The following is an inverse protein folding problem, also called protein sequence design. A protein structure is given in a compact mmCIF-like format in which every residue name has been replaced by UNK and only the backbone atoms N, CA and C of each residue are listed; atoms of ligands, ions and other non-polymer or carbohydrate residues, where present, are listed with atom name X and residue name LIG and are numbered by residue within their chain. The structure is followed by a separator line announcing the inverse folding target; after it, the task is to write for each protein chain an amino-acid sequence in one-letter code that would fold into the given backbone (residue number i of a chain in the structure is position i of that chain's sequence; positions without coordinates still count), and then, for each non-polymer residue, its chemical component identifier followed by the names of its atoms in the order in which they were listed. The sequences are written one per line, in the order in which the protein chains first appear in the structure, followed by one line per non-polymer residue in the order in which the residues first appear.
data_IF_975302380352
#
_entry.id   IF_975302380352
#
_cell.length_a   1.000
_cell.length_b   1.000
_cell.length_c   1.000
_cell.angle_alpha   90.00
_cell.angle_beta   90.00
_cell.angle_gamma   90.00
#
_symmetry.space_group_name_H-M   'P 1'
#
loop_
_entity.id
_entity.type
_entity.pdbx_description
1 polymer ?
#
# COMPACT_ATOMS: atom_id res chain seq x y z
N UNK A 1 -9.52 -28.42 8.61
CA UNK A 1 -9.50 -26.89 9.29
C UNK A 1 -10.47 -26.26 8.40
N UNK A 2 -10.98 -25.43 8.34
CA UNK A 2 -12.21 -24.94 7.96
C UNK A 2 -11.53 -23.56 7.74
N UNK A 3 -10.70 -23.08 6.86
CA UNK A 3 -9.66 -21.86 6.78
C UNK A 3 -11.55 -20.88 5.75
N UNK A 4 -11.61 -19.49 6.07
CA UNK A 4 -12.25 -18.44 5.83
C UNK A 4 -11.39 -17.61 5.31
N UNK A 5 -10.99 -17.36 4.14
CA UNK A 5 -9.94 -16.36 4.07
C UNK A 5 -10.80 -14.76 3.24
N UNK A 6 -10.37 -13.57 3.98
CA UNK A 6 -11.14 -12.08 3.78
C UNK A 6 -9.59 -10.85 2.82
N UNK A 7 -9.98 -10.90 1.94
CA UNK A 7 -9.17 -9.75 1.00
C UNK A 7 -9.49 -9.21 0.00
N UNK A 8 -9.54 -8.17 -0.39
CA UNK A 8 -9.87 -7.71 -1.70
C UNK A 8 -8.68 -7.17 -2.91
N UNK A 9 -7.70 -6.72 -2.63
CA UNK A 9 -6.54 -5.96 -3.36
C UNK A 9 -5.88 -7.12 -4.01
N UNK A 10 -5.33 -6.70 -5.18
CA UNK A 10 -3.98 -7.62 -5.24
C UNK A 10 -2.21 -7.92 -4.04
N UNK A 11 -2.27 -6.99 -3.32
CA UNK A 11 -2.08 -7.59 -2.22
C UNK A 11 -2.37 -9.06 -0.97
N UNK A 12 -3.93 -9.32 -1.63
CA UNK A 12 -4.33 -10.37 -1.05
C UNK A 12 -4.47 -11.69 -1.79
N UNK A 13 -3.75 -11.65 -2.94
CA UNK A 13 -3.76 -12.36 -3.51
C UNK A 13 -2.98 -13.76 -3.62
N UNK A 14 -1.15 -12.75 -2.99
CA UNK A 14 -0.34 -14.29 -2.75
C UNK A 14 -0.81 -14.88 -1.13
N UNK A 15 -1.10 -14.75 -0.63
CA UNK A 15 -1.53 -15.22 0.78
C UNK A 15 -2.86 -16.25 0.50
N UNK A 16 -3.55 -15.95 -0.49
CA UNK A 16 -4.48 -17.15 -1.25
C UNK A 16 -3.68 -18.22 -1.70
N UNK A 17 -3.18 -17.64 -2.37
CA UNK A 17 -2.35 -18.52 -3.50
C UNK A 17 -1.75 -19.58 -2.77
N UNK A 18 -0.71 -19.03 -1.82
CA UNK A 18 -0.18 -19.41 -0.89
C UNK A 18 -0.86 -21.07 0.03
N UNK A 19 -1.45 -20.91 0.43
CA UNK A 19 -2.83 -21.02 1.26
C UNK A 19 -3.09 -22.17 -0.02
N UNK A 20 -3.92 -22.53 -1.24
CA UNK A 20 -4.28 -23.71 -2.14
C UNK A 20 -3.41 -24.12 -2.50
N UNK A 21 -1.66 -23.81 -2.70
CA UNK A 21 -0.95 -24.46 -3.27
C UNK A 21 -0.10 -25.60 -2.29
N UNK A 22 -0.08 -25.18 -0.81
CA UNK A 22 0.10 -25.89 0.56
C UNK A 22 -0.65 -26.78 0.84
N UNK A 23 -1.96 -26.88 0.17
CA UNK A 23 -2.87 -27.98 0.63
C UNK A 23 -3.78 -27.31 1.92
N UNK A 24 -3.92 -26.16 2.07
CA UNK A 24 -5.05 -25.40 2.91
C UNK A 24 -6.12 -25.32 2.12
N UNK A 25 -7.50 -26.07 3.18
CA UNK A 25 -8.67 -26.41 2.19
C UNK A 25 -9.11 -25.02 2.76
N UNK A 26 -9.87 -23.95 1.92
CA UNK A 26 -10.14 -22.75 1.69
C UNK A 26 -11.70 -22.86 1.37
N UNK A 27 -12.49 -23.21 2.42
CA UNK A 27 -13.96 -23.03 2.65
C UNK A 27 -14.73 -22.15 1.65
N UNK A 28 -14.42 -21.14 1.99
CA UNK A 28 -14.75 -19.68 1.39
C UNK A 28 -13.59 -18.22 1.15
N UNK A 29 -14.29 -17.27 0.31
CA UNK A 29 -13.31 -16.60 0.16
C UNK A 29 -14.50 -15.19 0.44
N UNK A 30 -13.83 -14.42 1.02
CA UNK A 30 -14.90 -13.07 1.04
C UNK A 30 -14.04 -11.84 0.84
N UNK A 31 -14.74 -11.15 -0.10
CA UNK A 31 -14.36 -10.14 -0.70
C UNK A 31 -14.95 -8.78 -1.09
N UNK A 32 -14.81 -7.80 -0.93
CA UNK A 32 -15.72 -6.61 -1.41
C UNK A 32 -16.59 -6.79 -2.94
N UNK A 33 -17.76 -5.72 -2.78
CA UNK A 33 -18.87 -6.22 -3.99
C UNK A 33 -17.76 -5.91 -5.23
N UNK A 34 -17.92 -6.29 -6.26
CA UNK A 34 -17.28 -5.71 -7.95
C UNK A 34 -17.94 -4.25 -7.59
N UNK A 35 -16.79 -3.67 -8.05
CA UNK A 35 -16.95 -1.99 -8.50
C UNK A 35 -16.38 -1.87 -10.37
N UNK A 36 -16.85 -0.21 -10.49
CA UNK A 36 -16.98 -0.02 -12.04
C UNK A 36 -15.44 0.57 -12.24
N UNK A 37 -14.75 -0.03 -13.41
CA UNK A 37 -13.64 0.11 -13.07
C UNK A 37 -13.51 1.14 -14.78
N UNK A 38 -12.13 1.98 -14.62
CA UNK A 38 -12.09 2.54 -16.18
C UNK A 38 -13.10 3.65 -16.67
N UNK A 39 -13.17 4.16 -17.44
CA UNK A 39 -13.91 5.66 -17.92
C UNK A 39 -14.82 4.63 -18.58
N UNK A 40 -15.26 3.58 -19.08
CA UNK A 40 -16.40 2.50 -19.34
C UNK A 40 -17.58 2.35 -17.99
N UNK A 41 -16.63 2.38 -16.80
CA UNK A 41 -17.68 1.90 -15.58
C UNK A 41 -18.15 0.60 -15.94
N UNK A 42 -16.96 -0.59 -16.78
CA UNK A 42 -17.21 -1.51 -16.35
C UNK A 42 -17.27 -2.42 -15.25
N UNK A 43 -17.82 -3.61 -14.61
CA UNK A 43 -17.91 -4.09 -13.19
C UNK A 43 -16.89 -4.64 -13.59
N UNK A 44 -15.66 -4.54 -12.72
CA UNK A 44 -14.52 -5.56 -12.52
C UNK A 44 -14.84 -6.43 -11.06
N UNK A 45 -14.33 -7.65 -11.11
CA UNK A 45 -14.24 -8.53 -10.19
C UNK A 45 -13.03 -8.12 -8.87
N UNK A 46 -13.03 -8.18 -8.01
CA UNK A 46 -11.92 -7.75 -7.12
C UNK A 46 -11.07 -9.08 -7.56
N UNK A 47 -9.40 -8.64 -7.70
CA UNK A 47 -8.42 -9.69 -7.33
C UNK A 47 -8.41 -10.86 -6.96
N UNK A 48 -8.75 -10.46 -5.86
CA UNK A 48 -8.98 -11.94 -4.84
C UNK A 48 -10.05 -12.47 -4.94
N UNK A 49 -11.31 -12.13 -5.70
CA UNK A 49 -12.56 -12.79 -6.35
C UNK A 49 -11.65 -13.69 -7.55
N UNK A 50 -11.24 -13.14 -8.74
CA UNK A 50 -10.76 -13.99 -9.70
C UNK A 50 -9.72 -14.62 -9.32
N UNK A 51 -8.82 -14.97 -8.52
CA UNK A 51 -8.21 -15.86 -8.05
C UNK A 51 -8.80 -17.13 -7.39
N UNK A 52 -9.69 -17.03 -6.63
CA UNK A 52 -10.20 -17.93 -5.68
C UNK A 52 -11.16 -18.21 -6.85
N UNK A 53 -11.94 -17.79 -7.43
CA UNK A 53 -12.03 -19.15 -8.82
C UNK A 53 -11.47 -19.68 -9.82
N UNK A 54 -10.15 -19.21 -9.79
CA UNK A 54 -9.37 -20.01 -10.80
C UNK A 54 -9.23 -21.60 -9.64
N UNK A 55 -8.84 -21.42 -8.67
CA UNK A 55 -9.06 -22.60 -7.62
C UNK A 55 -10.12 -22.81 -7.02
N UNK A 56 -11.65 -22.61 -8.10
CA UNK A 56 -13.13 -23.53 -7.24
C UNK A 56 -13.18 -23.24 -5.76
N UNK A 57 -12.55 -21.66 -5.34
CA UNK A 57 -13.37 -21.68 -4.12
C UNK A 57 -14.53 -20.50 -4.26
N UNK A 58 -16.03 -21.06 -3.22
CA UNK A 58 -16.46 -20.28 -3.31
C UNK A 58 -16.42 -18.72 -2.87
N UNK A 59 -16.87 -17.87 -3.42
CA UNK A 59 -16.56 -16.54 -3.02
C UNK A 59 -18.15 -15.64 -2.38
N UNK A 60 -17.86 -15.11 -1.43
CA UNK A 60 -18.77 -14.23 -1.01
C UNK A 60 -18.62 -12.66 -0.82
N UNK A 61 -19.78 -11.84 -1.32
CA UNK A 61 -19.51 -10.55 -1.55
C UNK A 61 -20.28 -10.13 -0.60
N UNK A 62 -20.44 -9.74 0.66
CA UNK A 62 -21.43 -9.11 1.36
C UNK A 62 -20.89 -7.61 1.00
N UNK A 63 -22.17 -6.83 1.09
CA UNK A 63 -21.87 -5.03 1.00
C UNK A 63 -21.29 -4.48 2.48
N UNK A 64 -22.08 -4.91 3.39
CA UNK A 64 -21.33 -4.97 4.95
C UNK A 64 -20.76 -6.29 5.83
N UNK A 65 -19.91 -6.66 5.98
CA UNK A 65 -19.46 -7.52 6.61
C UNK A 65 -19.95 -7.89 8.29
N UNK A 66 -20.64 -6.86 8.59
CA UNK A 66 -21.63 -6.43 10.08
C UNK A 66 -22.56 -6.74 9.83
N UNK A 67 -23.62 -6.95 8.67
CA UNK A 67 -24.76 -7.47 8.25
C UNK A 67 -25.27 -8.40 9.30
N UNK A 68 -26.65 -8.75 10.25
CA UNK A 68 -26.69 -9.83 10.76
C UNK A 68 -26.38 -10.93 10.06
N UNK A 69 -27.22 -11.11 8.82
CA UNK A 69 -27.76 -12.42 8.09
C UNK A 69 -26.60 -12.95 7.82
N UNK A 70 -25.05 -11.95 6.92
CA UNK A 70 -24.28 -12.31 6.45
C UNK A 70 -23.47 -12.66 7.95
N UNK A 71 -23.59 -12.43 9.22
CA UNK A 71 -22.78 -13.16 10.31
C UNK A 71 -23.57 -14.09 10.74
N UNK A 72 -24.63 -14.78 10.57
CA UNK A 72 -25.36 -16.07 10.72
C UNK A 72 -24.65 -16.74 9.39
N UNK A 73 -24.63 -16.03 8.23
CA UNK A 73 -24.01 -17.23 7.03
C UNK A 73 -23.09 -17.67 7.27
N UNK A 74 -21.97 -16.83 8.03
CA UNK A 74 -20.47 -17.16 8.23
C UNK A 74 -20.43 -18.08 9.27
N UNK A 75 -21.44 -17.90 10.42
CA UNK A 75 -21.73 -18.63 11.45
C UNK A 75 -21.62 -20.09 10.78
N UNK A 76 -22.68 -20.41 10.17
CA UNK A 76 -22.82 -21.75 9.70
C UNK A 76 -22.16 -22.64 8.95
N UNK A 77 -20.39 -21.84 8.54
CA UNK A 77 -19.60 -22.86 7.51
C UNK A 77 -18.98 -22.63 8.30
N UNK A 78 -19.07 -22.41 9.69
CA UNK A 78 -18.35 -22.82 10.91
C UNK A 78 -16.76 -22.85 11.04
N UNK A 79 -16.21 -21.96 10.73
CA UNK A 79 -15.35 -21.65 10.56
C UNK A 79 -13.78 -21.77 11.27
N UNK A 80 -12.87 -22.37 11.67
CA UNK A 80 -11.53 -22.63 12.50
C UNK A 80 -10.70 -21.73 12.52
N UNK A 81 -10.59 -20.97 11.79
CA UNK A 81 -9.99 -19.77 11.97
C UNK A 81 -10.51 -18.93 10.25
N UNK A 82 -10.11 -17.39 10.59
CA UNK A 82 -10.04 -16.46 9.30
C UNK A 82 -9.11 -15.98 9.53
N UNK A 83 -8.52 -15.94 8.23
CA UNK A 83 -7.32 -15.28 7.60
C UNK A 83 -7.85 -13.94 6.81
N UNK A 84 -7.22 -12.53 7.17
CA UNK A 84 -7.87 -11.56 6.44
C UNK A 84 -6.42 -10.91 6.34
N UNK A 85 -6.21 -10.36 4.71
CA UNK A 85 -4.92 -9.39 4.51
C UNK A 85 -5.79 -8.98 3.48
N UNK A 86 -5.91 -7.35 4.28
CA UNK A 86 -6.23 -6.29 3.03
C UNK A 86 -8.08 -5.78 2.41
N UNK A 87 -9.06 -6.38 3.72
CA UNK A 87 -10.01 -6.80 3.51
C UNK A 87 -10.59 -5.28 3.14
N UNK A 88 -10.65 -4.41 3.92
CA UNK A 88 -11.09 -2.93 3.44
C UNK A 88 -12.25 -2.50 4.36
N UNK A 89 -13.02 -3.41 5.07
CA UNK A 89 -13.97 -2.90 6.14
C UNK A 89 -13.48 -3.93 7.36
N UNK A 90 -14.11 -3.04 8.54
CA UNK A 90 -14.13 -3.18 10.31
C UNK A 90 -14.93 -4.91 10.41
N UNK A 91 -14.23 -5.52 10.59
CA UNK A 91 -14.37 -6.58 11.15
C UNK A 91 -15.62 -6.57 12.77
N UNK A 92 -16.59 -6.48 13.25
CA UNK A 92 -17.17 -6.66 14.34
C UNK A 92 -16.88 -7.94 15.33
N UNK A 93 -16.77 -7.55 16.15
CA UNK A 93 -16.58 -8.64 17.32
C UNK A 93 -17.20 -9.98 17.23
N UNK A 94 -18.21 -9.84 16.69
CA UNK A 94 -19.21 -10.58 16.90
C UNK A 94 -18.31 -12.14 15.75
N UNK A 95 -18.26 -11.78 14.57
CA UNK A 95 -17.35 -12.04 13.90
C UNK A 95 -15.42 -12.41 13.93
N UNK A 96 -15.01 -11.83 14.31
CA UNK A 96 -13.56 -11.98 15.60
C UNK A 96 -13.69 -13.15 16.60
N UNK A 97 -14.83 -13.23 16.82
CA UNK A 97 -14.89 -14.16 18.71
C UNK A 97 -15.43 -15.38 17.83
N UNK A 98 -15.81 -15.51 16.70
CA UNK A 98 -16.95 -16.67 16.30
C UNK A 98 -15.57 -18.00 16.33
N UNK A 99 -14.22 -18.12 15.05
CA UNK A 99 -13.91 -18.98 14.98
C UNK A 99 -12.97 -19.64 16.34
N UNK A 100 -12.59 -20.84 15.84
CA UNK A 100 -11.75 -21.47 17.50
C UNK A 100 -10.33 -21.10 17.46
N UNK A 101 -9.55 -20.53 16.50
CA UNK A 101 -8.24 -20.10 16.34
C UNK A 101 -8.28 -18.58 16.37
N UNK A 102 -9.63 -17.64 16.04
CA UNK A 102 -9.78 -16.13 15.94
C UNK A 102 -9.61 -15.80 14.24
N UNK A 103 -9.50 -14.88 14.59
CA UNK A 103 -9.12 -13.82 12.99
C UNK A 103 -7.38 -13.49 13.72
N UNK A 104 -6.98 -13.83 11.99
CA UNK A 104 -5.30 -13.54 12.18
C UNK A 104 -5.30 -12.61 10.75
N UNK A 105 -4.40 -11.38 11.00
CA UNK A 105 -4.31 -10.48 9.74
C UNK A 105 -2.53 -10.49 9.22
N UNK A 106 -2.67 -10.47 8.33
CA UNK A 106 -1.66 -10.06 7.31
C UNK A 106 -1.12 -9.08 7.28
N UNK A 107 -0.41 -8.32 7.91
CA UNK A 107 -0.15 -6.91 8.20
C UNK A 107 1.28 -6.18 7.59
N UNK A 108 1.02 -5.68 6.45
CA UNK A 108 2.26 -4.73 5.93
C UNK A 108 3.23 -4.27 7.02
N UNK A 109 3.43 -4.37 7.60
CA UNK A 109 4.25 -3.97 8.53
C UNK A 109 5.17 -4.62 9.33
N UNK A 110 6.46 -3.90 10.06
CA UNK A 110 6.87 -4.29 11.35
C UNK A 110 5.82 -3.69 12.59
N UNK A 111 5.11 -4.43 12.96
CA UNK A 111 3.84 -3.44 14.31
C UNK A 111 5.46 -3.70 15.65
N UNK A 112 5.48 -2.94 16.57
CA UNK A 112 3.98 -1.95 16.60
C UNK A 112 4.33 -0.95 15.43
N UNK A 113 5.09 -0.65 14.30
CA UNK A 113 5.35 1.21 13.59
C UNK A 113 4.14 0.54 12.76
N UNK A 114 3.55 1.63 12.28
CA UNK A 114 2.78 1.99 11.13
C UNK A 114 1.57 1.08 11.23
N UNK A 115 0.94 0.99 12.04
CA UNK A 115 -0.65 0.66 12.10
C UNK A 115 -1.17 1.42 11.48
N UNK A 116 -2.34 0.91 10.76
CA UNK A 116 -3.22 1.53 9.74
C UNK A 116 -3.29 1.07 8.69
N UNK A 117 -3.87 2.04 8.02
CA UNK A 117 -4.17 1.58 6.50
C UNK A 117 -3.23 1.60 4.84
N UNK A 118 -1.55 2.15 5.38
CA UNK A 118 -0.85 2.74 4.04
C UNK A 118 0.28 2.58 4.75
N UNK A 119 0.79 1.26 5.69
CA UNK A 119 2.22 0.80 5.90
C UNK A 119 2.82 1.17 5.13
N UNK A 120 2.90 0.42 3.59
CA UNK A 120 4.13 0.30 2.98
C UNK A 120 4.37 1.82 2.11
N UNK A 121 3.31 2.21 1.50
CA UNK A 121 3.42 3.65 1.39
C UNK A 121 4.67 4.31 2.25
N UNK A 122 3.95 4.32 3.45
CA UNK A 122 4.86 5.24 4.24
C UNK A 122 5.89 4.65 4.91
N UNK A 123 5.99 3.91 4.88
CA UNK A 123 7.87 3.16 5.20
C UNK A 123 8.49 3.86 4.20
N UNK A 124 8.15 3.98 2.87
CA UNK A 124 9.66 4.18 2.10
C UNK A 124 9.20 5.67 2.01
N UNK A 125 8.25 6.81 2.43
CA UNK A 125 8.10 8.40 2.36
C UNK A 125 8.78 8.30 3.45
N UNK A 126 8.65 8.01 5.00
CA UNK A 126 9.92 7.91 6.44
C UNK A 126 11.31 7.55 5.78
N UNK A 127 11.75 6.98 4.69
CA UNK A 127 13.00 6.60 4.62
C UNK A 127 13.61 5.38 5.12
N UNK A 128 12.62 4.53 5.68
CA UNK A 128 13.63 3.83 6.52
C UNK A 128 13.77 2.38 5.77
N UNK A 129 15.13 1.67 6.28
CA UNK A 129 15.99 1.27 5.62
C UNK A 129 15.25 -0.31 5.83
N UNK A 130 14.26 -0.95 6.57
CA UNK A 130 13.77 -1.86 6.23
C UNK A 130 11.94 -1.93 6.85
N UNK A 131 11.33 -2.64 6.30
CA UNK A 131 10.00 -2.94 6.37
C UNK A 131 9.83 -4.55 6.36
N UNK A 132 8.67 -5.03 6.73
CA UNK A 132 8.19 -6.32 6.88
C UNK A 132 6.67 -6.49 7.13
N UNK A 133 6.35 -7.67 6.86
CA UNK A 133 5.01 -8.15 7.42
C UNK A 133 5.14 -9.01 8.87
N UNK A 134 4.11 -8.68 9.71
CA UNK A 134 3.51 -9.19 10.92
C UNK A 134 2.39 -10.19 10.62
N UNK A 135 1.94 -11.22 11.35
CA UNK A 135 0.86 -12.24 10.97
C UNK A 135 0.66 -11.25 12.81
N UNK A 136 -0.90 -11.10 12.93
CA UNK A 136 -1.44 -11.20 14.60
C UNK A 136 -2.37 -11.04 14.22
N UNK A 137 -2.91 -11.69 15.71
CA UNK A 137 -4.24 -11.77 16.32
C UNK A 137 -4.97 -10.64 16.04
N UNK A 138 -6.24 -10.54 15.40
CA UNK A 138 -7.44 -9.40 15.29
C UNK A 138 -7.70 -9.60 16.84
N UNK A 139 -7.86 -7.83 16.95
CA UNK A 139 -9.29 -7.53 18.04
C UNK A 139 -9.78 -6.33 17.62
N UNK A 140 -10.48 -5.69 18.51
CA UNK A 140 -11.26 -4.60 18.67
C UNK A 140 -10.55 -2.97 17.98
N UNK A 141 -9.29 -3.70 18.26
CA UNK A 141 -8.43 -2.22 18.02
C UNK A 141 -7.90 -2.07 16.61
N UNK A 142 -7.49 -0.87 15.64
CA UNK A 142 -6.84 -0.46 14.91
C UNK A 142 -5.74 -1.43 14.95
N UNK A 143 -5.51 -3.23 14.36
CA UNK A 143 -3.64 -3.15 14.26
C UNK A 143 -3.26 -3.71 15.70
N UNK A 144 -3.95 -3.43 16.57
CA UNK A 144 -3.36 -3.40 17.84
C UNK A 144 -3.09 -4.73 18.85
N UNK A 145 -3.84 -5.51 18.27
CA UNK A 145 -3.45 -7.34 18.51
C UNK A 145 -2.28 -7.67 18.52
N UNK A 146 -2.09 -9.18 19.70
CA UNK A 146 -0.93 -9.99 19.26
C UNK A 146 -0.48 -10.11 18.70
N UNK A 147 0.96 -9.85 18.11
CA UNK A 147 1.98 -10.40 17.17
C UNK A 147 2.32 -11.88 17.61
N UNK A 148 2.19 -12.33 16.35
CA UNK A 148 2.35 -13.79 15.88
C UNK A 148 3.93 -14.22 15.88
N UNK A 149 3.96 -13.41 14.65
CA UNK A 149 4.93 -13.76 13.89
C UNK A 149 5.81 -13.12 13.27
N UNK A 150 7.03 -12.45 12.45
CA UNK A 150 7.33 -11.20 11.89
C UNK A 150 8.46 -12.14 10.54
N UNK A 151 8.66 -11.41 9.50
CA UNK A 151 9.38 -11.16 8.69
C UNK A 151 9.99 -9.92 8.42
N UNK A 152 11.74 -9.68 8.42
CA UNK A 152 11.78 -8.12 7.76
C UNK A 152 12.57 -8.56 6.27
N UNK A 153 12.08 -7.59 5.90
CA UNK A 153 12.22 -7.38 4.04
C UNK A 153 13.47 -5.51 4.08
N UNK A 154 14.54 -5.80 3.48
CA UNK A 154 15.53 -4.46 3.43
C UNK A 154 15.04 -3.91 2.64
N UNK A 155 15.13 -2.05 2.69
CA UNK A 155 14.49 -1.44 1.11
C UNK A 155 15.51 -1.49 0.36
N UNK A 156 15.07 -1.36 -0.99
CA UNK A 156 16.72 -1.20 -1.65
C UNK A 156 16.53 0.66 -1.59
N UNK A 157 17.78 1.43 -2.18
CA UNK A 157 18.06 2.87 -2.32
C UNK A 157 17.10 3.41 -2.71
N UNK A 158 16.29 2.42 -4.07
CA UNK A 158 15.40 2.96 -5.24
C UNK A 158 14.02 2.40 -4.86
N UNK A 159 13.70 1.83 -3.99
CA UNK A 159 12.17 1.17 -3.60
C UNK A 159 10.99 1.91 -3.21
N UNK A 160 10.37 1.44 -4.63
CA UNK A 160 9.01 2.13 -4.23
C UNK A 160 8.10 1.93 -3.61
N UNK A 161 6.81 2.29 -3.34
CA UNK A 161 5.51 1.78 -2.86
C UNK A 161 5.40 0.37 -3.30
N UNK A 162 4.60 0.64 -5.09
CA UNK A 162 4.69 -0.54 -5.44
C UNK A 162 5.26 -1.33 -5.66
N UNK A 163 7.31 -1.46 -5.71
CA UNK A 163 8.19 -2.27 -5.95
C UNK A 163 8.08 -3.45 -4.30
N UNK A 164 7.77 -2.28 -2.85
CA UNK A 164 8.04 -2.86 -1.90
C UNK A 164 6.19 -3.34 -1.33
N UNK A 165 5.14 -3.29 -2.25
CA UNK A 165 4.09 -3.86 -2.01
C UNK A 165 4.42 -5.80 -2.60
N UNK A 166 4.81 -5.32 -4.02
CA UNK A 166 5.24 -7.14 -4.95
C UNK A 166 5.82 -8.00 -3.22
N UNK A 167 6.88 -7.18 -3.13
CA UNK A 167 8.22 -7.90 -1.80
C UNK A 167 7.25 -8.38 -0.86
N UNK A 168 6.72 -7.22 0.11
CA UNK A 168 5.48 -7.72 1.15
C UNK A 168 4.86 -8.92 1.16
N UNK A 169 4.29 -8.60 0.08
CA UNK A 169 2.35 -9.45 -0.46
C UNK A 169 3.35 -11.42 -0.62
N UNK A 170 4.28 -11.09 -1.34
CA UNK A 170 5.22 -12.51 -1.42
C UNK A 170 5.75 -12.85 0.25
N UNK A 171 6.03 -12.07 0.94
CA UNK A 171 7.11 -12.17 1.98
C UNK A 171 5.62 -12.48 3.32
N UNK A 172 4.91 -12.11 2.75
CA UNK A 172 3.49 -12.29 3.82
C UNK A 172 2.72 -13.54 3.66
N UNK A 173 2.74 -13.72 1.92
CA UNK A 173 2.57 -15.28 1.88
C UNK A 173 3.05 -16.58 2.46
N UNK A 174 4.37 -16.42 2.38
CA UNK A 174 5.86 -17.53 2.75
C UNK A 174 5.05 -17.38 4.61
N UNK A 175 5.10 -16.26 4.77
CA UNK A 175 5.10 -16.37 6.62
C UNK A 175 3.99 -16.74 7.12
N UNK A 176 2.88 -16.50 6.02
CA UNK A 176 1.27 -17.44 6.80
C UNK A 176 1.57 -18.84 6.62
N UNK A 177 2.30 -19.50 5.63
CA UNK A 177 2.17 -20.72 5.79
C UNK A 177 3.21 -21.43 6.84
N UNK A 178 4.50 -20.66 6.65
CA UNK A 178 5.12 -20.98 8.17
C UNK A 178 4.44 -20.64 9.52
N UNK A 179 3.36 -20.03 9.75
CA UNK A 179 3.15 -19.68 10.97
C UNK A 179 1.97 -20.59 11.39
N UNK A 180 1.15 -20.69 10.45
CA UNK A 180 -0.47 -21.79 10.64
C UNK A 180 0.09 -23.01 11.39
N UNK A 181 1.34 -23.74 10.85
CA UNK A 181 1.09 -24.89 12.12
C UNK A 181 1.02 -24.96 13.77
N UNK A 182 2.12 -23.79 13.80
CA UNK A 182 1.90 -23.50 15.39
C UNK A 182 0.56 -22.81 16.06
N UNK A 183 -0.38 -22.08 15.11
CA UNK A 183 -1.39 -21.80 15.21
C UNK A 183 -2.54 -23.01 15.66
N UNK A 184 -2.17 -23.73 15.08
CA UNK A 184 -3.04 -24.94 14.93
C UNK A 184 -2.76 -25.88 15.92
N UNK A 185 -1.63 -26.10 16.88
CA UNK A 185 -1.10 -27.16 17.32
C UNK A 185 -1.18 -26.79 18.66
N UNK A 186 -1.40 -24.93 18.32
CA UNK A 186 -1.40 -24.43 19.92
C UNK A 186 -0.24 -23.68 20.58
N UNK A 187 1.21 -23.55 19.76
CA UNK A 187 2.21 -23.65 19.92
C UNK A 187 2.85 -22.27 19.88
N UNK A 188 1.45 -21.54 18.91
CA UNK A 188 2.11 -20.22 18.69
C UNK A 188 1.98 -19.15 19.80
N UNK A 189 3.48 -18.25 20.07
CA UNK A 189 3.83 -17.33 21.21
C UNK A 189 3.02 -16.65 20.10
N UNK A 190 2.10 -15.87 21.53
CA UNK A 190 1.37 -14.20 21.32
C UNK A 190 2.18 -13.19 21.72
N UNK A 191 3.24 -12.08 21.02
CA UNK A 191 3.41 -10.89 21.92
C UNK A 191 2.63 -9.84 21.78
N UNK A 192 1.90 -9.84 23.21
CA UNK A 192 1.78 -8.20 23.24
C UNK A 192 2.13 -7.03 22.42
N UNK A 193 1.27 -6.43 21.65
CA UNK A 193 2.21 -4.75 21.32
C UNK A 193 1.95 -3.80 22.00
N UNK A 194 3.32 -2.83 22.65
CA UNK A 194 2.64 -2.09 23.51
C UNK A 194 1.93 -1.25 22.82
N UNK A 195 0.66 0.14 24.02
CA UNK A 195 0.23 0.31 24.36
C UNK A 195 -0.01 1.55 23.24
N UNK A 196 1.21 2.51 22.79
CA UNK A 196 1.38 3.06 21.73
C UNK A 196 2.28 2.54 20.63
N UNK A 197 1.84 3.27 19.59
CA UNK A 197 3.15 3.03 18.45
C UNK A 197 4.18 3.73 18.22
N UNK A 198 5.22 3.62 18.18
CA UNK A 198 6.59 4.07 17.97
C UNK A 198 6.28 5.32 16.86
N UNK A 199 6.11 5.26 15.91
CA UNK A 199 5.49 5.76 14.27
C UNK A 199 3.59 6.42 14.70
N UNK A 200 3.72 7.60 13.74
CA UNK A 200 2.39 8.12 13.73
C UNK A 200 1.50 6.29 13.04
N UNK A 201 -0.10 7.06 12.98
CA UNK A 201 -1.06 5.92 12.57
C UNK A 201 -1.05 6.27 10.93
N UNK A 202 -0.56 5.28 10.23
CA UNK A 202 -0.38 5.51 8.74
C UNK A 202 -1.78 5.00 8.13
N UNK A 203 -2.33 6.60 7.75
CA UNK A 203 -3.06 6.94 7.18
C UNK A 203 -3.66 6.27 5.77
N UNK A 204 -4.82 6.54 5.44
CA UNK A 204 -4.95 6.02 4.16
C UNK A 204 -4.71 7.10 3.16
N UNK A 205 -4.47 6.62 1.90
CA UNK A 205 -3.18 7.30 0.90
C UNK A 205 -4.66 8.33 0.21
N UNK A 206 -4.46 9.49 0.08
CA UNK A 206 -5.28 10.10 -0.87
C UNK A 206 -4.34 10.81 -2.12
N UNK A 207 -5.37 11.50 -3.32
CA UNK A 207 -4.65 11.93 -4.34
C UNK A 207 -4.11 13.12 -3.69
N UNK A 208 -4.14 13.92 -2.56
CA UNK A 208 -3.76 14.95 -2.24
C UNK A 208 -2.51 15.16 -1.73
N UNK A 209 -1.79 14.45 -0.96
CA UNK A 209 -1.12 13.75 -0.95
C UNK A 209 0.53 13.83 -1.94
N UNK A 210 -0.13 13.45 -2.62
CA UNK A 210 0.74 13.47 -3.83
C UNK A 210 1.26 14.96 -4.41
N UNK A 211 0.89 16.07 -4.18
CA UNK A 211 1.15 17.07 -4.40
C UNK A 211 2.62 17.68 -3.88
N UNK A 212 3.58 17.66 -4.71
CA UNK A 212 4.81 18.18 -4.55
C UNK A 212 5.02 19.99 -3.43
N UNK A 213 4.55 19.70 -2.02
CA UNK A 213 5.42 20.99 -1.82
C UNK A 213 7.16 21.40 -1.79
N UNK A 214 7.19 22.19 -2.68
CA UNK A 214 8.63 22.10 -2.81
C UNK A 214 9.49 23.35 -1.50
N UNK A 215 8.40 23.83 -0.21
CA UNK A 215 9.19 24.50 0.24
C UNK A 215 9.60 23.08 1.32
N UNK A 216 9.72 21.97 1.17
CA UNK A 216 10.00 20.79 2.20
C UNK A 216 11.31 20.36 1.52
N UNK A 217 12.26 19.74 1.93
CA UNK A 217 13.92 19.23 1.44
C UNK A 217 13.41 18.10 0.54
N UNK A 218 14.27 18.61 -0.59
CA UNK A 218 14.33 17.29 -1.48
C UNK A 218 14.65 16.32 -1.47
N UNK A 219 14.93 15.50 -0.05
CA UNK A 219 14.99 14.27 0.26
C UNK A 219 13.55 13.85 0.64
N UNK A 220 12.65 14.02 1.13
CA UNK A 220 11.55 14.31 1.60
C UNK A 220 10.43 13.91 0.33
N UNK A 221 11.02 15.47 -0.63
CA UNK A 221 10.14 14.95 -1.98
C UNK A 221 10.45 13.99 -2.50
N UNK A 222 11.78 13.00 -3.03
CA UNK A 222 12.01 12.41 -3.37
C UNK A 222 11.49 10.96 -3.05
N UNK A 223 11.58 11.02 -1.67
CA UNK A 223 10.82 9.61 -1.08
C UNK A 223 9.45 9.86 -1.20
N UNK A 224 8.69 10.95 -1.12
CA UNK A 224 7.58 11.22 -1.50
C UNK A 224 7.17 10.86 -2.87
N UNK A 225 8.13 10.80 -3.63
CA UNK A 225 8.16 10.31 -5.36
C UNK A 225 7.89 8.84 -5.37
N UNK A 226 8.90 8.54 -4.60
CA UNK A 226 8.91 6.64 -4.76
C UNK A 226 7.93 6.21 -3.93
N UNK A 227 7.02 6.65 -2.92
CA UNK A 227 6.38 6.04 -1.86
C UNK A 227 5.18 6.22 -2.96
N UNK A 228 4.71 7.11 -3.41
CA UNK A 228 3.54 7.11 -4.27
C UNK A 228 3.34 6.48 -5.20
N UNK A 229 4.40 6.07 -5.79
CA UNK A 229 4.37 5.52 -7.05
C UNK A 229 4.18 3.79 -7.03
N UNK A 230 3.05 2.95 -7.61
CA UNK A 230 2.28 3.90 -8.76
C UNK A 230 1.18 4.94 -8.76
N UNK A 231 0.60 4.81 -7.38
CA UNK A 231 -0.55 5.05 -7.07
C UNK A 231 -0.46 5.80 -5.36
N UNK A 232 -1.21 7.02 -5.82
CA UNK A 232 -1.46 8.01 -6.49
C UNK A 232 -0.91 8.92 -7.50
N UNK A 233 0.76 8.90 -7.32
CA UNK A 233 2.01 9.49 -7.98
C UNK A 233 2.09 11.20 -7.41
N UNK A 234 3.22 11.23 -7.03
CA UNK A 234 3.45 13.07 -7.11
C UNK A 234 3.02 13.37 -8.53
N UNK A 235 2.89 14.56 -7.92
CA UNK A 235 2.29 16.12 -9.09
C UNK A 235 2.73 17.35 -8.38
N UNK A 236 3.03 18.24 -9.14
CA UNK A 236 2.82 19.48 -9.29
C UNK A 236 1.75 20.28 -10.29
N UNK A 237 2.18 21.74 -10.74
CA UNK A 237 1.60 21.87 -11.91
C UNK A 237 2.44 23.30 -12.56
N UNK A 238 2.32 23.28 -13.75
CA UNK A 238 3.02 24.18 -14.44
C UNK A 238 1.84 25.04 -16.20
N UNK A 239 2.04 26.28 -15.93
CA UNK A 239 1.13 26.65 -16.99
C UNK A 239 -0.11 25.87 -16.64
N UNK A 240 -1.20 25.89 -15.67
CA UNK A 240 -2.44 25.48 -15.33
C UNK A 240 -2.84 24.41 -15.67
N UNK A 241 -1.48 23.33 -15.75
CA UNK A 241 -1.47 21.55 -16.00
C UNK A 241 -0.94 20.77 -15.33
N UNK A 242 -1.13 19.60 -14.93
CA UNK A 242 -0.71 19.03 -13.58
C UNK A 242 0.42 18.36 -14.51
N UNK A 243 1.37 18.41 -13.82
CA UNK A 243 2.82 17.40 -14.18
C UNK A 243 2.93 16.83 -12.89
N UNK A 244 2.83 15.00 -13.42
CA UNK A 244 2.96 13.88 -12.79
C UNK A 244 4.81 13.76 -12.55
N UNK A 245 5.25 13.79 -11.03
CA UNK A 245 6.73 13.01 -11.60
C UNK A 245 7.07 11.74 -10.71
N UNK A 246 7.25 10.92 -11.41
CA UNK A 246 7.55 9.72 -11.55
C UNK A 246 9.28 8.70 -11.11
N UNK A 247 9.91 9.81 -11.27
CA UNK A 247 10.96 9.41 -10.89
C UNK A 247 12.00 10.99 -10.66
N UNK A 248 13.11 10.86 -9.90
CA UNK A 248 13.56 12.01 -9.08
C UNK A 248 14.91 11.26 -8.72
N UNK A 249 15.70 12.63 -8.45
CA UNK A 249 16.81 12.64 -7.42
C UNK A 249 17.09 13.39 -6.44
N UNK A 250 17.83 13.59 -5.87
CA UNK A 250 18.56 14.89 -5.09
C UNK A 250 19.51 14.91 -5.21
N UNK A 251 20.55 16.33 -5.46
CA UNK A 251 20.95 16.60 -6.02
C UNK A 251 21.94 17.63 -4.68
N UNK A 252 23.08 17.28 -3.94
CA UNK A 252 23.68 17.87 -2.36
C UNK A 252 24.24 19.32 -2.85
N UNK A 253 23.33 20.09 -3.37
CA UNK A 253 23.50 21.88 -3.48
C UNK A 253 22.31 22.29 -3.19
N UNK A 254 22.58 23.25 -2.21
CA UNK A 254 21.67 24.62 -2.25
C UNK A 254 21.33 25.37 -2.84
N UNK A 255 19.96 25.61 -3.41
CA UNK A 255 19.57 26.54 -4.36
C UNK A 255 19.16 28.00 -3.80
N UNK A 256 19.62 29.05 -3.94
CA UNK A 256 19.46 30.46 -3.90
C UNK A 256 18.21 30.79 -4.32
N UNK A 257 17.43 30.55 -4.97
CA UNK A 257 15.86 30.57 -6.23
C UNK A 257 15.13 30.58 -4.84
N UNK A 258 13.70 30.59 -5.04
CA UNK A 258 12.44 30.46 -4.18
C UNK A 258 12.31 28.95 -4.25
N UNK A 259 11.56 28.26 -3.30
CA UNK A 259 10.99 27.32 -3.56
C UNK A 259 10.10 27.19 -5.18
N UNK A 260 10.27 26.06 -5.69
CA UNK A 260 9.49 25.26 -6.72
C UNK A 260 9.87 26.39 -8.33
N UNK A 261 11.02 26.95 -8.07
CA UNK A 261 12.04 27.75 -9.56
C UNK A 261 12.80 26.45 -9.78
N UNK A 262 12.46 26.25 -11.68
CA UNK A 262 13.58 25.29 -12.42
C UNK A 262 14.59 26.11 -12.75
N UNK A 263 15.63 25.75 -12.13
CA UNK A 263 17.24 26.32 -12.03
C UNK A 263 17.44 25.82 -13.14
N UNK A 264 17.19 25.16 -13.56
CA UNK A 264 17.77 24.14 -14.96
C UNK A 264 17.22 23.40 -15.54
N UNK A 265 16.65 22.88 -16.87
CA UNK A 265 15.85 22.13 -17.61
C UNK A 265 16.98 21.83 -19.15
N UNK A 266 17.61 20.61 -18.71
CA UNK A 266 18.30 19.40 -19.68
C UNK A 266 18.38 18.93 -19.94
N UNK A 267 18.45 17.60 -20.73
CA UNK A 267 18.90 16.34 -20.83
C UNK A 267 19.57 15.13 -19.15
N UNK A 268 19.60 15.60 -18.57
CA UNK A 268 20.53 15.41 -17.59
C UNK A 268 19.15 15.32 -16.28
N UNK A 269 18.36 16.47 -16.56
CA UNK A 269 16.90 16.16 -15.83
C UNK A 269 16.29 18.04 -15.33
N UNK A 270 15.16 18.03 -14.69
CA UNK A 270 14.50 19.29 -14.65
C UNK A 270 15.10 19.35 -13.14
N UNK A 271 15.88 20.75 -12.66
CA UNK A 271 16.59 20.93 -11.44
C UNK A 271 15.02 22.11 -10.84
N UNK A 272 14.87 21.62 -9.80
CA UNK A 272 13.66 22.52 -9.01
C UNK A 272 14.48 22.74 -7.50
N UNK A 273 14.29 24.13 -7.32
CA UNK A 273 14.62 24.69 -6.03
C UNK A 273 13.99 23.96 -5.06
N UNK A 274 14.14 23.71 -3.78
CA UNK A 274 13.48 23.48 -2.75
C UNK A 274 13.78 23.77 -0.99
N UNK A 275 12.94 23.70 -0.76
CA UNK A 275 13.17 24.78 0.88
C UNK A 275 14.58 24.02 0.99
N UNK A 276 15.26 23.10 0.70
CA UNK A 276 17.05 22.27 1.43
C UNK A 276 17.46 21.62 -0.12
N UNK A 277 18.17 22.00 -0.45
CA UNK A 277 18.93 20.84 -1.39
C UNK A 277 17.94 21.34 -3.05
N UNK A 278 18.12 20.42 -4.21
CA UNK A 278 17.86 20.73 -5.01
C UNK A 278 16.64 19.43 -5.15
N UNK A 279 15.77 19.30 -6.00
CA UNK A 279 15.05 18.09 -6.65
C UNK A 279 15.15 18.29 -7.94
N UNK A 280 15.87 16.75 -8.47
CA UNK A 280 16.01 16.32 -10.06
C UNK A 280 15.04 15.76 -10.15
N UNK A 281 13.84 16.29 -11.51
CA UNK A 281 13.05 15.32 -12.04
C UNK A 281 13.79 14.90 -13.27
N UNK A 282 13.41 12.71 -13.44
CA UNK A 282 13.97 12.50 -14.64
C UNK A 282 13.15 11.69 -15.45
N UNK A 283 11.86 11.67 -15.09
CA UNK A 283 10.63 11.33 -15.41
C UNK A 283 9.28 11.89 -14.95
N UNK A 284 8.15 12.34 -15.97
CA UNK A 284 7.34 13.26 -15.96
C UNK A 284 6.26 12.99 -16.73
N UNK A 285 5.27 13.25 -16.15
CA UNK A 285 3.65 12.80 -17.18
C UNK A 285 2.74 13.98 -17.02
N UNK A 286 3.31 14.99 -18.48
CA UNK A 286 2.31 16.18 -18.22
C UNK A 286 0.72 15.61 -18.60
N UNK A 287 -0.23 16.53 -18.32
CA UNK A 287 -1.55 16.11 -18.51
C UNK A 287 -1.95 15.97 -19.68
N UNK A 288 -2.32 14.58 -19.78
CA UNK A 288 -3.00 14.31 -21.21
C UNK A 288 -2.14 13.82 -22.07
N UNK A 289 -0.53 13.48 -21.66
CA UNK A 289 0.29 13.20 -22.41
C UNK A 289 0.72 11.65 -21.92
N UNK A 290 1.42 11.41 -22.22
CA UNK A 290 2.10 9.78 -21.97
C UNK A 290 3.26 9.96 -20.46
N UNK A 291 3.69 9.06 -19.92
CA UNK A 291 5.15 8.76 -19.44
C UNK A 291 6.32 9.05 -19.89
N UNK A 292 7.02 9.79 -19.49
CA UNK A 292 8.31 9.81 -20.05
C UNK A 292 9.44 10.32 -19.86
N UNK A 293 10.65 9.70 -19.95
CA UNK A 293 11.87 10.65 -19.82
C UNK A 293 11.64 12.27 -19.96
N UNK A 294 12.37 12.91 -18.69
CA UNK A 294 12.51 14.66 -19.09
C UNK A 294 13.27 15.01 -20.60
N UNK A 295 14.26 14.48 -20.74
CA UNK A 295 14.85 14.66 -22.19
C UNK A 295 14.03 14.63 -23.66
N UNK A 296 13.17 13.21 -23.44
CA UNK A 296 12.03 13.37 -24.40
C UNK A 296 10.97 14.84 -24.15
N UNK A 297 10.52 15.31 -22.95
CA UNK A 297 9.36 15.93 -22.64
C UNK A 297 10.20 17.33 -23.04
N UNK A 298 11.10 17.53 -22.64
CA UNK A 298 12.19 18.94 -23.33
C UNK A 298 11.61 19.20 -24.88
N UNK A 299 11.80 18.25 -25.36
CA UNK A 299 12.32 18.57 -27.25
C UNK A 299 10.40 18.80 -27.57
N UNK A 300 9.35 18.74 -26.70
CA UNK A 300 8.45 18.99 -26.88
C UNK A 300 7.29 19.86 -26.05
N UNK A 301 8.23 20.40 -24.91
CA UNK A 301 7.90 21.42 -23.74
C UNK A 301 9.45 22.43 -23.47
N UNK A 302 9.31 23.67 -23.60
CA UNK A 302 9.91 24.33 -23.43
C UNK A 302 9.89 24.72 -21.77
N UNK A 303 10.63 24.77 -20.84
CA UNK A 303 11.55 25.34 -19.55
C UNK A 303 12.43 26.05 -19.52
N UNK A 304 12.47 27.02 -18.94
CA UNK A 304 13.74 27.55 -18.79
C UNK A 304 14.15 28.08 -17.37
N UNK A 305 14.78 28.08 -16.89
CA UNK A 305 15.19 29.15 -15.61
C UNK A 305 14.63 29.72 -15.23
N UNK A 306 14.44 30.46 -14.04
CA UNK A 306 12.85 30.94 -13.44
C UNK A 306 11.40 30.36 -13.75
N UNK A 307 11.36 29.33 -14.47
CA UNK A 307 9.72 29.35 -14.60
C UNK A 307 9.01 28.64 -13.58
N UNK A 308 8.27 28.72 -12.49
CA UNK A 308 8.38 28.22 -11.52
C UNK A 308 6.69 26.93 -11.70
N UNK A 309 6.99 26.15 -10.62
CA UNK A 309 6.03 24.73 -10.35
C UNK A 309 5.31 25.43 -8.91
N UNK A 310 3.85 24.98 -9.44
CA UNK A 310 3.13 25.59 -8.06
C UNK A 310 2.22 24.36 -7.58
N UNK A 311 1.83 25.10 -6.44
CA UNK A 311 0.84 23.84 -5.66
C UNK A 311 -0.86 24.24 -6.37
N UNK A 312 -0.91 24.40 -7.25
CA UNK A 312 -1.95 25.25 -7.73
C UNK A 312 -2.61 25.40 -9.47
N UNK A 313 -3.24 25.29 -10.13
CA UNK A 313 -3.81 25.35 -11.51
C UNK A 313 -3.58 27.15 -12.17
N UNK A 314 -3.28 27.59 -11.06
CA UNK A 314 -3.46 29.29 -11.34
C UNK A 314 -1.98 29.80 -11.61
#
# INVERSE_FOLDING_TARGET
MKIIYMGTPDFAVAPLVALAENGYEVEAVITQPDKPKGRGKTMMPTPVKEEALKHGIPVLQPVKVRDPEFVEELKNLAPDIIIVAAFGQIIPKSILDMPRFGCINIHASLLPKYRGAAPIQQAVIDGEKESGVTIMQMGTGLDTGDMISRIVVPLAKDETGGSLFDKLAQAGAELLVQTLPSIFDGTAIREKQPEESPTPYAAMISKKMGLLDFSKNAEELERLVRGLDPWPSAFTFINGKTLKVWKSSVLEKQAQEAPGTVIAADKGGIQVACGQKVLVLHEVQLEGKKRMEVDAFLRGYQLKPGDMFRDSRE
#
